data_IF_138550267735
#
_entry.id   IF_138550267735
#
_cell.length_a   1.000
_cell.length_b   1.000
_cell.length_c   1.000
_cell.angle_alpha   90.00
_cell.angle_beta   90.00
_cell.angle_gamma   90.00
#
_symmetry.space_group_name_H-M   'P 1'
#
loop_
_entity.id
_entity.type
_entity.pdbx_description
1 polymer ?
#
# COMPACT_ATOMS: atom_id res chain seq x y z
N UNK A 1 -28.66 9.96 2.66
CA UNK A 1 -29.83 10.28 3.46
C UNK A 1 -30.45 11.39 3.29
N UNK A 2 -29.58 12.76 3.75
CA UNK A 2 -30.26 14.04 4.10
C UNK A 2 -30.90 13.89 2.58
N UNK A 3 -30.56 14.43 1.30
CA UNK A 3 -30.78 14.64 0.12
C UNK A 3 -32.46 14.02 -0.23
N UNK A 4 -32.41 12.79 0.10
CA UNK A 4 -33.88 12.45 0.29
C UNK A 4 -35.04 13.05 1.00
N UNK A 5 -34.52 13.36 1.67
CA UNK A 5 -35.26 14.54 3.02
C UNK A 5 -35.27 15.79 2.51
N UNK A 6 -34.42 16.39 1.77
CA UNK A 6 -35.21 17.81 1.26
C UNK A 6 -35.82 17.44 0.47
N UNK A 7 -35.32 16.54 -0.67
CA UNK A 7 -36.42 16.86 -1.92
C UNK A 7 -37.78 15.99 -1.06
N UNK A 8 -37.65 15.27 0.25
CA UNK A 8 -39.49 15.10 0.43
C UNK A 8 -39.96 16.60 1.19
N UNK A 9 -39.00 17.49 1.66
CA UNK A 9 -39.37 18.27 2.31
C UNK A 9 -40.19 19.69 1.16
N UNK A 10 -38.89 18.90 -0.13
CA UNK A 10 -39.65 20.24 -1.57
C UNK A 10 -41.10 19.44 -2.02
N UNK A 11 -41.27 18.15 -1.87
CA UNK A 11 -42.78 18.09 -2.20
C UNK A 11 -43.96 18.18 -1.81
N UNK A 12 -43.39 17.76 -0.14
CA UNK A 12 -44.88 18.36 0.83
C UNK A 12 -44.55 19.45 0.78
N UNK A 13 -43.96 20.69 0.43
CA UNK A 13 -44.06 22.50 0.57
C UNK A 13 -44.93 22.62 -0.87
N UNK A 14 -44.59 21.95 -1.65
CA UNK A 14 -46.01 22.02 -2.68
C UNK A 14 -46.90 21.94 -2.84
N UNK A 15 -47.21 20.56 -1.86
CA UNK A 15 -48.56 20.10 -1.37
C UNK A 15 -49.51 21.39 -0.73
N UNK A 16 -48.61 20.87 0.40
CA UNK A 16 -49.38 22.25 1.20
C UNK A 16 -49.47 23.59 0.64
N UNK A 17 -48.49 23.91 -0.33
CA UNK A 17 -49.17 25.36 -1.28
C UNK A 17 -50.47 25.17 -2.13
N UNK A 18 -50.82 23.87 -2.80
CA UNK A 18 -51.74 23.93 -3.10
C UNK A 18 -53.15 23.45 -2.54
N UNK A 19 -52.68 22.93 -1.61
CA UNK A 19 -53.68 23.03 -0.46
C UNK A 19 -53.92 23.93 0.47
N UNK A 20 -53.37 24.87 1.06
CA UNK A 20 -53.30 26.15 1.49
C UNK A 20 -52.57 25.95 3.25
N UNK A 21 -52.32 26.77 3.84
CA UNK A 21 -51.46 26.53 4.79
C UNK A 21 -52.74 26.65 6.06
N UNK A 22 -53.81 27.26 5.98
CA UNK A 22 -54.99 27.03 6.44
C UNK A 22 -56.03 26.14 6.43
N UNK A 23 -55.69 25.13 5.50
CA UNK A 23 -56.20 23.53 5.48
C UNK A 23 -55.59 22.65 6.84
N UNK A 24 -54.17 22.90 7.18
CA UNK A 24 -53.75 21.98 8.29
C UNK A 24 -54.24 21.73 9.51
N UNK A 25 -54.31 20.86 9.79
CA UNK A 25 -54.43 20.53 11.40
C UNK A 25 -53.50 21.15 12.32
N UNK A 26 -53.41 21.75 13.57
CA UNK A 26 -52.35 21.61 14.79
C UNK A 26 -51.24 21.02 14.87
N UNK A 27 -51.62 19.49 14.64
CA UNK A 27 -51.03 18.56 14.72
C UNK A 27 -49.90 18.62 13.60
N UNK A 28 -50.50 19.15 12.55
CA UNK A 28 -49.51 18.69 11.21
C UNK A 28 -48.67 20.01 11.16
N UNK A 29 -49.36 21.78 11.38
CA UNK A 29 -48.55 22.21 11.60
C UNK A 29 -47.24 22.21 12.23
N UNK A 30 -47.01 21.45 12.96
CA UNK A 30 -46.37 21.59 14.35
C UNK A 30 -45.20 20.42 13.92
N UNK A 31 -45.80 19.55 13.16
CA UNK A 31 -44.91 18.25 12.91
C UNK A 31 -44.15 19.12 11.51
N UNK A 32 -44.89 19.53 10.71
CA UNK A 32 -44.33 20.41 8.96
C UNK A 32 -42.64 21.34 10.01
N UNK A 33 -43.42 22.36 10.96
CA UNK A 33 -42.32 22.77 11.21
C UNK A 33 -40.91 21.96 11.74
N UNK A 34 -41.31 21.80 12.30
CA UNK A 34 -40.16 20.32 13.37
C UNK A 34 -39.14 19.78 11.91
N UNK A 35 -39.85 19.51 10.81
CA UNK A 35 -39.31 18.64 9.74
C UNK A 35 -38.43 19.72 9.04
N UNK A 36 -39.00 21.04 9.20
CA UNK A 36 -38.38 22.04 8.72
C UNK A 36 -37.06 22.94 9.69
N UNK A 37 -37.14 22.22 10.94
CA UNK A 37 -35.90 22.68 11.88
C UNK A 37 -36.61 23.77 12.55
N UNK A 38 -37.67 23.89 12.43
CA UNK A 38 -38.32 25.44 13.36
C UNK A 38 -38.76 24.96 14.79
N UNK A 39 -38.52 25.59 15.69
CA UNK A 39 -39.08 25.56 16.83
C UNK A 39 -40.54 25.91 17.29
N UNK A 40 -41.30 24.77 17.34
CA UNK A 40 -42.87 24.47 17.31
C UNK A 40 -43.43 24.89 18.71
N UNK A 41 -42.83 26.21 19.31
CA UNK A 41 -43.17 26.36 20.63
C UNK A 41 -44.22 28.12 20.43
N UNK A 42 -43.85 28.38 19.22
CA UNK A 42 -44.96 29.63 19.30
C UNK A 42 -46.50 29.37 19.17
N UNK A 43 -47.57 30.23 19.12
CA UNK A 43 -48.87 30.07 19.26
C UNK A 43 -49.47 29.52 17.66
N UNK A 44 -50.45 29.40 17.34
CA UNK A 44 -51.09 28.28 15.80
C UNK A 44 -50.44 28.99 14.88
N UNK A 45 -51.13 30.83 15.12
CA UNK A 45 -51.45 31.61 14.12
C UNK A 45 -49.74 32.01 13.26
N UNK A 46 -48.96 32.67 14.94
CA UNK A 46 -46.85 32.17 14.66
C UNK A 46 -46.94 31.15 13.97
N UNK A 47 -46.83 30.14 13.97
CA UNK A 47 -46.17 28.49 13.64
C UNK A 47 -47.22 28.69 11.82
N UNK A 48 -48.30 29.00 11.77
CA UNK A 48 -48.78 29.62 10.31
C UNK A 48 -47.69 30.27 9.22
N UNK A 49 -47.68 31.15 10.01
CA UNK A 49 -47.06 32.16 9.63
C UNK A 49 -45.67 32.44 9.02
N UNK A 50 -45.25 31.40 9.77
CA UNK A 50 -43.72 30.86 9.53
C UNK A 50 -43.60 29.96 8.43
N UNK A 51 -44.01 29.07 8.61
CA UNK A 51 -44.78 27.78 7.75
C UNK A 51 -44.81 28.54 6.41
N UNK A 52 -45.07 29.63 5.98
CA UNK A 52 -45.91 30.10 5.07
C UNK A 52 -44.77 30.86 4.53
N UNK A 53 -44.20 31.60 5.16
CA UNK A 53 -42.77 32.47 5.54
C UNK A 53 -41.56 31.62 4.46
N UNK A 54 -41.67 30.20 4.94
CA UNK A 54 -40.67 28.96 4.70
C UNK A 54 -41.16 28.71 3.06
N UNK A 55 -42.49 28.33 2.99
CA UNK A 55 -42.91 28.27 1.89
C UNK A 55 -42.81 29.48 0.72
N UNK A 56 -43.11 30.41 0.99
CA UNK A 56 -42.83 31.55 0.08
C UNK A 56 -41.00 31.94 -0.02
N UNK A 57 -39.99 31.52 0.66
CA UNK A 57 -39.27 31.44 0.63
C UNK A 57 -38.38 30.57 -0.66
N UNK A 58 -38.80 29.25 -0.01
CA UNK A 58 -38.26 27.87 -0.56
C UNK A 58 -39.24 27.87 -2.30
N UNK A 59 -40.29 28.13 -2.70
CA UNK A 59 -40.64 28.10 -3.79
C UNK A 59 -40.55 29.30 -4.71
N UNK A 60 -41.09 30.36 -4.63
CA UNK A 60 -41.19 31.52 -4.94
C UNK A 60 -39.88 32.13 -5.11
N UNK A 61 -38.87 32.62 -4.03
CA UNK A 61 -38.03 33.36 -3.72
C UNK A 61 -36.80 31.96 -4.09
N UNK A 62 -37.31 30.46 -4.29
CA UNK A 62 -36.05 29.18 -5.23
C UNK A 62 -34.97 29.50 -3.93
N UNK A 63 -34.72 29.79 -2.68
CA UNK A 63 -34.01 29.84 -1.78
C UNK A 63 -34.04 28.22 -1.29
N UNK A 64 -32.31 27.02 -1.27
CA UNK A 64 -32.29 26.08 -1.20
C UNK A 64 -32.85 25.27 -0.01
N UNK A 65 -33.62 24.70 0.77
CA UNK A 65 -34.41 24.39 1.59
C UNK A 65 -33.02 24.29 2.42
N UNK A 66 -31.94 23.31 2.17
CA UNK A 66 -30.32 23.03 2.83
C UNK A 66 -30.19 24.74 3.90
N UNK A 67 -29.89 25.60 3.03
CA UNK A 67 -29.85 26.91 3.45
C UNK A 67 -30.77 26.94 4.50
N UNK A 68 -32.60 27.32 3.68
CA UNK A 68 -32.91 27.63 5.17
C UNK A 68 -33.19 27.13 6.44
N UNK A 69 -32.78 25.28 6.34
CA UNK A 69 -32.96 24.85 7.57
C UNK A 69 -31.29 25.28 8.50
N UNK A 70 -30.26 25.62 7.42
CA UNK A 70 -29.01 25.95 8.31
C UNK A 70 -28.97 27.88 8.75
N UNK A 71 -30.24 28.74 8.33
CA UNK A 71 -30.26 29.85 8.92
C UNK A 71 -30.95 29.63 10.11
N UNK A 72 -31.89 28.70 10.25
CA UNK A 72 -32.81 28.80 11.48
C UNK A 72 -31.74 28.09 12.94
N UNK A 73 -30.56 27.59 12.57
CA UNK A 73 -29.83 27.47 14.15
C UNK A 73 -29.04 28.83 14.49
N UNK A 74 -29.04 29.88 13.37
CA UNK A 74 -29.29 31.58 14.24
C UNK A 74 -30.11 32.13 14.75
N UNK A 75 -31.69 31.59 14.34
CA UNK A 75 -32.78 32.01 15.14
C UNK A 75 -32.76 30.97 16.44
N UNK A 76 -32.72 30.22 16.55
CA UNK A 76 -32.20 29.27 17.49
C UNK A 76 -31.35 29.90 19.02
N UNK A 77 -29.79 30.73 18.81
CA UNK A 77 -28.74 31.09 19.05
C UNK A 77 -29.04 32.33 19.51
N UNK A 78 -30.28 33.29 18.55
CA UNK A 78 -30.09 34.23 18.92
C UNK A 78 -31.59 34.56 18.46
N UNK A 79 -32.18 36.05 18.74
CA UNK A 79 -33.47 36.80 18.33
C UNK A 79 -33.49 37.51 17.20
N UNK A 80 -32.81 37.20 16.25
CA UNK A 80 -32.57 37.11 14.98
C UNK A 80 -33.82 37.27 13.82
N UNK A 81 -33.69 38.18 12.84
CA UNK A 81 -35.03 37.83 12.13
C UNK A 81 -34.77 37.10 10.92
N UNK A 82 -35.46 36.15 10.21
CA UNK A 82 -35.32 35.45 9.69
C UNK A 82 -33.74 35.84 8.31
N UNK A 83 -34.13 37.29 8.11
CA UNK A 83 -33.90 37.44 6.86
C UNK A 83 -31.94 37.49 7.49
N UNK A 84 -31.59 38.37 8.43
CA UNK A 84 -30.93 38.54 9.39
C UNK A 84 -30.01 37.12 9.06
N UNK A 85 -30.70 36.16 9.64
CA UNK A 85 -30.10 34.60 9.88
C UNK A 85 -29.87 34.16 8.45
N UNK A 86 -30.37 34.30 7.59
CA UNK A 86 -29.73 33.87 6.23
C UNK A 86 -28.75 34.56 5.52
N UNK A 87 -28.61 36.07 6.32
CA UNK A 87 -27.54 37.01 5.90
C UNK A 87 -26.57 36.13 6.64
N UNK A 88 -26.67 35.80 7.68
CA UNK A 88 -25.50 35.61 8.74
C UNK A 88 -24.85 34.34 7.97
N UNK A 89 -25.60 33.41 8.05
CA UNK A 89 -25.58 31.80 7.45
C UNK A 89 -24.59 32.24 5.70
N UNK A 90 -24.90 33.00 4.75
CA UNK A 90 -24.00 33.43 4.13
C UNK A 90 -22.69 33.92 4.04
N UNK A 91 -22.91 34.93 5.19
CA UNK A 91 -21.62 35.44 5.54
C UNK A 91 -20.86 34.41 6.30
N UNK A 92 -21.18 33.18 6.73
CA UNK A 92 -20.56 32.19 7.61
C UNK A 92 -19.68 31.04 6.57
N UNK A 93 -19.92 31.13 5.54
CA UNK A 93 -19.55 30.36 4.39
C UNK A 93 -18.48 30.49 3.39
N UNK A 94 -17.73 29.55 3.13
CA UNK A 94 -16.66 30.16 2.42
C UNK A 94 -17.14 30.62 1.12
N UNK A 95 -16.14 31.61 0.36
CA UNK A 95 -17.04 32.05 -1.05
C UNK A 95 -17.11 31.24 -2.20
N UNK A 96 -16.48 29.57 -2.15
CA UNK A 96 -16.56 29.12 -3.38
C UNK A 96 -17.98 28.46 -3.02
N UNK A 97 -18.65 27.94 -2.01
CA UNK A 97 -20.28 27.67 -1.59
C UNK A 97 -20.81 28.61 -1.86
N UNK A 98 -20.36 30.20 -1.94
CA UNK A 98 -21.83 30.96 -1.83
C UNK A 98 -21.88 31.55 -3.21
N UNK A 99 -20.72 30.83 -4.17
CA UNK A 99 -20.83 31.75 -5.84
C UNK A 99 -21.42 30.28 -6.39
N UNK A 100 -21.48 28.90 -5.80
CA UNK A 100 -22.27 28.00 -6.41
C UNK A 100 -23.65 28.49 -6.35
N UNK A 101 -24.25 28.81 -4.73
CA UNK A 101 -25.32 28.64 -4.75
C UNK A 101 -25.79 30.52 -5.51
N UNK A 102 -25.18 31.18 -5.68
CA UNK A 102 -25.27 32.40 -6.29
C UNK A 102 -25.72 31.86 -8.32
N UNK A 103 -25.02 30.87 -9.00
CA UNK A 103 -24.96 30.56 -9.65
C UNK A 103 -26.05 29.57 -10.50
N UNK A 104 -26.11 28.84 -9.39
CA UNK A 104 -27.99 27.77 -9.24
C UNK A 104 -28.95 28.00 -8.59
N UNK A 105 -29.10 28.98 -7.87
CA UNK A 105 -30.33 28.75 -6.66
C UNK A 105 -30.89 30.38 -7.62
N UNK A 106 -30.20 31.25 -7.52
CA UNK A 106 -30.57 32.40 -7.99
C UNK A 106 -31.30 32.71 -9.26
N UNK A 107 -32.60 33.07 -9.62
CA UNK A 107 -32.67 33.57 -10.77
C UNK A 107 -32.32 34.94 -11.57
N UNK A 108 -31.68 35.05 -12.45
CA UNK A 108 -31.53 36.21 -13.60
C UNK A 108 -32.32 36.72 -13.84
N UNK A 109 -32.86 38.16 -14.13
CA UNK A 109 -33.82 38.84 -15.26
C UNK A 109 -33.86 38.38 -16.53
N UNK A 110 -32.58 38.25 -16.93
CA UNK A 110 -31.96 37.41 -18.09
C UNK A 110 -31.69 36.18 -18.93
N UNK A 111 -32.59 35.40 -19.38
CA UNK A 111 -31.90 33.89 -19.36
C UNK A 111 -30.81 33.74 -19.80
N UNK A 112 -30.35 34.66 -21.33
CA UNK A 112 -29.20 34.09 -21.42
C UNK A 112 -27.80 34.41 -20.59
N UNK A 113 -27.78 35.85 -19.39
CA UNK A 113 -27.12 36.10 -18.39
C UNK A 113 -26.82 34.76 -17.60
N UNK A 114 -27.79 34.33 -17.34
CA UNK A 114 -27.82 32.87 -16.37
C UNK A 114 -26.98 31.85 -17.18
N UNK A 115 -27.51 31.62 -18.41
CA UNK A 115 -26.87 30.21 -19.02
C UNK A 115 -25.28 31.10 -19.40
N UNK A 116 -24.94 31.77 -19.22
CA UNK A 116 -23.47 32.69 -19.41
C UNK A 116 -22.50 32.52 -18.04
N UNK A 117 -23.36 32.90 -16.94
CA UNK A 117 -23.05 32.58 -15.66
C UNK A 117 -22.64 31.04 -15.37
N UNK A 118 -23.56 30.52 -15.65
CA UNK A 118 -23.28 28.93 -15.44
C UNK A 118 -22.34 27.98 -16.70
N UNK A 119 -22.21 28.87 -17.69
CA UNK A 119 -21.55 28.11 -18.57
C UNK A 119 -19.71 28.61 -17.92
N UNK A 120 -19.70 29.64 -17.67
CA UNK A 120 -18.17 30.05 -17.01
C UNK A 120 -18.08 28.95 -16.01
N UNK A 121 -18.98 29.29 -14.78
CA UNK A 121 -18.62 28.65 -13.58
C UNK A 121 -18.47 26.91 -13.49
N UNK A 122 -19.02 26.16 -14.99
CA UNK A 122 -18.92 25.00 -15.45
C UNK A 122 -17.52 24.73 -16.17
N UNK A 123 -17.09 25.96 -16.98
CA UNK A 123 -15.46 25.74 -17.41
C UNK A 123 -14.81 25.94 -16.25
N UNK A 124 -15.10 26.81 -15.33
CA UNK A 124 -14.13 26.84 -14.16
C UNK A 124 -13.74 25.53 -13.44
N UNK A 125 -14.94 24.73 -13.43
CA UNK A 125 -14.93 23.47 -12.52
C UNK A 125 -14.11 22.80 -13.40
N UNK A 126 -14.36 22.84 -15.03
CA UNK A 126 -13.43 21.78 -16.08
C UNK A 126 -11.88 21.87 -15.81
N UNK A 127 -11.32 23.22 -15.66
CA UNK A 127 -9.82 23.53 -15.39
C UNK A 127 -9.37 23.03 -14.43
N UNK A 128 -10.09 23.10 -13.60
CA UNK A 128 -9.59 22.16 -11.52
C UNK A 128 -9.91 20.97 -11.81
N UNK A 129 -10.95 20.11 -12.60
CA UNK A 129 -10.67 19.26 -12.42
C UNK A 129 -9.35 18.50 -13.28
N UNK A 130 -9.43 19.07 -14.36
CA UNK A 130 -8.17 18.73 -15.51
C UNK A 130 -6.86 18.77 -14.51
N UNK A 131 -6.82 19.51 -13.92
CA UNK A 131 -5.39 20.22 -13.24
C UNK A 131 -5.24 19.65 -12.39
N UNK A 132 -6.14 19.10 -11.40
CA UNK A 132 -6.33 17.85 -10.37
C UNK A 132 -5.69 16.58 -10.87
N UNK A 133 -6.35 15.81 -12.20
CA UNK A 133 -5.99 14.64 -12.68
C UNK A 133 -5.10 14.63 -13.24
N UNK A 134 -4.16 16.03 -13.94
CA UNK A 134 -2.84 15.93 -13.98
C UNK A 134 -1.84 15.59 -13.22
N UNK A 135 -2.25 16.01 -12.10
CA UNK A 135 -1.50 15.97 -10.45
C UNK A 135 -1.36 14.70 -10.50
N UNK A 136 -2.80 13.60 -10.18
CA UNK A 136 -2.93 12.63 -9.73
C UNK A 136 -2.19 11.11 -11.28
N UNK A 137 -1.62 12.14 -12.34
CA UNK A 137 -1.11 11.32 -13.27
C UNK A 137 0.46 11.25 -13.02
N UNK A 138 0.66 12.53 -13.15
CA UNK A 138 2.19 12.70 -11.88
C UNK A 138 2.64 11.55 -11.07
N UNK A 139 1.75 11.97 -10.24
CA UNK A 139 2.00 11.15 -8.84
C UNK A 139 1.81 10.00 -9.20
N UNK A 140 1.48 8.99 -9.83
CA UNK A 140 0.86 7.79 -9.90
C UNK A 140 2.12 7.25 -10.78
N UNK A 141 2.36 8.44 -11.69
CA UNK A 141 3.76 7.92 -12.85
C UNK A 141 5.26 8.36 -12.10
N UNK A 142 5.40 9.00 -11.11
CA UNK A 142 6.29 9.00 -9.61
C UNK A 142 6.02 7.71 -9.23
N UNK A 143 5.09 7.29 -8.73
CA UNK A 143 5.10 5.61 -7.69
C UNK A 143 5.42 4.41 -8.90
N UNK A 144 5.19 4.95 -9.94
CA UNK A 144 5.28 3.40 -10.78
C UNK A 144 6.97 3.67 -10.53
N UNK A 145 7.40 4.91 -11.50
CA UNK A 145 9.15 4.99 -11.10
C UNK A 145 9.76 4.16 -9.69
N UNK A 146 9.44 4.88 -8.78
CA UNK A 146 9.74 4.14 -7.11
C UNK A 146 9.64 2.93 -7.12
N UNK A 147 8.29 2.38 -7.25
CA UNK A 147 8.35 1.13 -7.74
C UNK A 147 9.28 0.11 -8.57
N UNK A 148 9.16 0.47 -9.64
CA UNK A 148 10.14 -0.20 -10.62
C UNK A 148 11.79 -0.08 -10.37
N UNK A 149 11.98 1.21 -9.39
CA UNK A 149 13.73 1.24 -9.01
C UNK A 149 14.08 0.30 -7.96
N UNK A 150 13.00 0.14 -7.22
CA UNK A 150 13.04 -0.96 -5.44
C UNK A 150 13.19 -2.46 -6.25
N UNK A 151 11.99 -2.83 -7.06
CA UNK A 151 11.73 -4.04 -7.38
C UNK A 151 13.25 -4.39 -8.53
N UNK A 152 13.84 -3.38 -9.32
CA UNK A 152 15.43 -3.52 -9.85
C UNK A 152 16.27 -3.60 -8.98
N UNK A 153 16.00 -3.43 -7.84
CA UNK A 153 17.19 -3.04 -6.70
C UNK A 153 17.04 -4.29 -5.64
N UNK A 154 15.81 -4.49 -5.53
CA UNK A 154 15.58 -6.16 -4.67
C UNK A 154 16.39 -7.32 -6.03
N UNK A 155 16.01 -7.41 -7.14
CA UNK A 155 16.21 -8.23 -8.48
C UNK A 155 17.66 -8.39 -7.84
N UNK A 156 19.00 -7.44 -7.76
CA UNK A 156 19.81 -6.86 -7.99
C UNK A 156 20.63 -7.75 -6.22
N UNK A 157 20.26 -7.24 -5.48
CA UNK A 157 20.56 -7.69 -3.90
C UNK A 157 20.43 -9.13 -4.05
N UNK A 158 19.01 -9.86 -4.70
CA UNK A 158 18.86 -11.41 -4.35
C UNK A 158 19.94 -12.47 -5.33
N UNK A 159 20.47 -11.44 -6.22
CA UNK A 159 21.52 -11.60 -7.28
C UNK A 159 22.97 -12.27 -6.71
N UNK A 160 23.17 -10.73 -6.33
CA UNK A 160 24.55 -10.80 -5.45
C UNK A 160 24.48 -11.75 -4.14
N UNK A 161 23.58 -11.77 -3.58
CA UNK A 161 22.89 -12.80 -2.22
C UNK A 161 23.45 -14.34 -2.78
N UNK A 162 22.54 -14.97 -4.42
CA UNK A 162 23.05 -15.97 -4.68
C UNK A 162 24.50 -15.83 -4.95
N UNK A 163 24.79 -15.39 -5.44
CA UNK A 163 26.30 -15.09 -5.96
C UNK A 163 27.76 -15.55 -4.70
N UNK A 164 27.29 -15.00 -3.45
CA UNK A 164 27.55 -14.80 -2.18
C UNK A 164 27.56 -16.40 -2.15
N UNK A 165 26.23 -16.96 -1.72
CA UNK A 165 26.31 -18.32 -1.08
C UNK A 165 27.09 -18.80 -2.73
N UNK A 166 26.81 -18.83 -3.75
CA UNK A 166 27.85 -19.95 -5.07
C UNK A 166 29.59 -19.78 -4.07
N UNK A 167 29.88 -18.53 -3.93
CA UNK A 167 31.48 -18.40 -3.89
C UNK A 167 31.33 -19.52 -2.07
N UNK A 168 30.76 -19.17 -1.16
CA UNK A 168 30.86 -19.99 -0.13
C UNK A 168 30.84 -21.36 -0.19
N UNK A 169 30.25 -21.96 -1.02
CA UNK A 169 29.71 -23.69 -1.71
C UNK A 169 31.60 -24.15 -2.21
N UNK A 170 32.11 -23.12 -3.40
CA UNK A 170 33.25 -23.35 -4.01
C UNK A 170 34.07 -23.39 -3.11
N UNK A 171 33.76 -22.64 -2.21
CA UNK A 171 35.65 -22.63 -1.21
C UNK A 171 35.21 -23.84 -0.09
N UNK A 172 33.58 -24.11 0.41
CA UNK A 172 33.84 -25.21 1.27
C UNK A 172 34.09 -26.58 0.64
N UNK A 173 33.87 -26.72 -1.10
CA UNK A 173 34.18 -27.43 -2.12
C UNK A 173 35.41 -27.53 -2.12
N UNK A 174 36.02 -26.87 -2.17
CA UNK A 174 37.69 -26.57 -2.31
C UNK A 174 38.17 -27.27 -0.87
N UNK A 175 38.01 -26.82 0.41
CA UNK A 175 38.32 -27.46 1.31
C UNK A 175 38.39 -28.87 1.28
N UNK A 176 36.97 -28.93 1.01
CA UNK A 176 36.13 -30.84 1.07
C UNK A 176 37.66 -31.65 -0.29
N UNK A 177 38.03 -31.23 -1.11
CA UNK A 177 38.61 -31.80 -1.95
C UNK A 177 40.20 -31.82 -1.31
N UNK A 178 40.60 -30.82 -0.85
CA UNK A 178 42.04 -30.85 -0.44
C UNK A 178 41.87 -31.68 1.03
N UNK A 179 40.69 -31.67 1.74
CA UNK A 179 40.97 -33.38 2.69
C UNK A 179 40.92 -34.42 2.15
N UNK A 180 39.85 -34.56 1.35
CA UNK A 180 39.74 -36.11 0.38
C UNK A 180 41.45 -36.23 -0.49
N UNK A 181 42.17 -35.32 -0.98
CA UNK A 181 43.53 -35.24 -1.30
C UNK A 181 43.87 -36.12 -0.16
N UNK A 182 44.44 -35.56 0.85
CA UNK A 182 45.22 -35.91 1.67
C UNK A 182 44.89 -37.26 2.35
N UNK A 183 43.64 -37.61 2.63
CA UNK A 183 42.87 -38.91 2.64
C UNK A 183 43.18 -39.93 1.89
N UNK A 184 43.33 -39.71 0.70
CA UNK A 184 44.05 -40.51 -0.19
C UNK A 184 45.04 -41.04 0.12
N UNK A 185 45.96 -40.34 -0.19
CA UNK A 185 47.56 -39.97 0.33
C UNK A 185 47.62 -41.10 1.61
N UNK A 186 46.86 -40.47 2.42
CA UNK A 186 47.28 -41.22 3.70
C UNK A 186 46.57 -42.88 3.66
N UNK A 187 45.41 -43.20 2.87
CA UNK A 187 45.58 -44.12 2.58
C UNK A 187 46.10 -45.18 1.57
N UNK A 188 46.49 -44.65 0.68
CA UNK A 188 47.63 -45.03 -0.04
C UNK A 188 49.10 -45.34 1.14
N UNK A 189 49.74 -44.53 1.26
CA UNK A 189 50.57 -44.84 2.94
C UNK A 189 50.62 -45.82 3.33
N UNK A 190 48.90 -45.74 4.23
CA UNK A 190 48.71 -47.22 5.12
C UNK A 190 48.58 -48.34 4.30
N UNK A 191 48.38 -48.57 3.05
CA UNK A 191 48.21 -49.93 2.51
C UNK A 191 49.78 -49.98 2.13
N UNK A 192 50.59 -49.17 1.57
CA UNK A 192 51.86 -49.32 1.78
C UNK A 192 52.85 -49.86 3.23
N UNK A 193 52.43 -49.42 3.93
CA UNK A 193 52.92 -49.57 5.84
C UNK A 193 52.60 -50.89 6.08
N UNK A 194 51.45 -51.49 5.68
CA UNK A 194 50.75 -52.84 5.94
C UNK A 194 51.51 -53.65 5.14
N UNK A 195 51.74 -53.82 3.78
CA UNK A 195 52.30 -54.31 3.09
C UNK A 195 53.57 -54.48 3.61
N UNK A 196 54.47 -53.92 3.80
CA UNK A 196 55.85 -54.00 4.79
C UNK A 196 55.66 -54.22 6.48
N UNK A 197 54.92 -54.51 7.11
CA UNK A 197 54.39 -55.41 8.25
C UNK A 197 53.92 -56.63 7.90
N UNK A 198 53.21 -57.07 6.85
CA UNK A 198 52.92 -58.42 6.03
C UNK A 198 54.15 -58.83 5.95
N UNK A 199 55.20 -58.02 5.12
CA UNK A 199 56.53 -58.72 4.63
C UNK A 199 57.01 -58.79 5.62
N UNK A 200 57.33 -57.97 6.67
CA UNK A 200 58.51 -58.02 7.80
C UNK A 200 58.09 -59.35 8.66
N UNK A 201 56.56 -59.47 8.95
CA UNK A 201 55.79 -60.60 9.54
C UNK A 201 55.65 -62.18 9.16
N UNK A 202 55.88 -62.41 7.63
CA UNK A 202 56.43 -63.25 7.05
C UNK A 202 57.60 -63.94 7.24
N UNK A 203 58.38 -62.60 7.33
CA UNK A 203 59.84 -63.19 7.27
C UNK A 203 60.37 -63.89 8.82
N UNK A 204 59.61 -63.27 9.95
CA UNK A 204 59.57 -63.42 11.37
C UNK A 204 59.01 -64.86 11.28
N UNK A 205 57.95 -65.16 10.88
CA UNK A 205 57.33 -66.41 10.75
C UNK A 205 58.39 -67.47 9.91
N UNK A 206 58.78 -66.61 8.75
CA UNK A 206 59.50 -68.50 7.96
C UNK A 206 61.63 -68.56 8.80
N UNK A 207 61.33 -67.32 10.29
CA UNK A 207 62.57 -68.16 10.79
C UNK A 207 62.55 -68.19 12.00
N UNK A 208 62.77 -69.78 12.54
CA UNK A 208 62.77 -70.69 13.15
C UNK A 208 63.55 -69.95 14.74
N UNK A 209 63.68 -69.79 15.97
CA UNK A 209 63.89 -68.64 16.93
C UNK A 209 65.34 -69.14 17.11
N UNK A 210 66.09 -68.20 16.37
CA UNK A 210 67.57 -67.57 16.77
C UNK A 210 67.71 -66.37 16.78
N UNK A 211 67.80 -65.46 17.58
CA UNK A 211 67.55 -64.11 17.62
C UNK A 211 66.79 -62.99 17.03
N UNK A 212 65.99 -61.89 17.88
CA UNK A 212 65.43 -60.96 16.99
C UNK A 212 66.41 -60.32 16.24
N UNK A 213 67.72 -60.18 16.70
CA UNK A 213 68.81 -59.77 15.80
C UNK A 213 69.02 -60.24 14.25
N UNK A 214 68.69 -61.74 14.42
CA UNK A 214 68.85 -62.10 12.79
C UNK A 214 67.71 -62.37 11.91
N UNK A 215 66.44 -61.64 12.63
CA UNK A 215 65.20 -61.26 11.78
C UNK A 215 65.22 -59.91 10.69
N UNK A 216 65.48 -59.28 11.86
CA UNK A 216 66.38 -57.89 11.13
C UNK A 216 67.49 -57.55 10.55
N UNK A 217 68.47 -58.62 10.19
CA UNK A 217 69.10 -58.42 9.54
C UNK A 217 69.12 -58.86 8.58
N UNK A 218 68.12 -59.73 8.21
CA UNK A 218 67.92 -60.91 6.85
C UNK A 218 66.39 -60.00 6.29
N UNK A 219 66.13 -58.97 7.35
CA UNK A 219 64.85 -57.90 6.54
C UNK A 219 65.74 -56.98 6.04
N UNK A 220 66.69 -56.13 6.42
CA UNK A 220 67.48 -55.24 5.91
C UNK A 220 68.30 -55.65 4.38
N UNK A 221 68.68 -56.63 4.72
CA UNK A 221 69.19 -57.61 3.49
C UNK A 221 68.52 -57.68 2.41
N UNK A 222 66.68 -58.26 2.51
CA UNK A 222 65.96 -58.30 1.53
C UNK A 222 65.38 -57.12 1.09
N UNK A 223 65.71 -55.88 1.71
CA UNK A 223 65.17 -54.42 1.17
C UNK A 223 66.22 -53.78 0.33
N UNK A 224 67.60 -54.10 0.61
CA UNK A 224 69.08 -53.33 0.35
C UNK A 224 68.47 -54.23 -1.47
N UNK A 225 67.61 -55.35 -1.39
CA UNK A 225 68.07 -55.80 -2.63
C UNK A 225 66.91 -55.65 -3.93
N UNK A 226 65.89 -54.74 -3.17
CA UNK A 226 64.61 -54.36 -3.93
C UNK A 226 65.07 -52.68 -4.00
N UNK A 227 65.60 -51.88 -3.41
CA UNK A 227 65.91 -50.65 -3.44
C UNK A 227 66.78 -49.90 -5.18
N UNK A 228 67.34 -51.48 -5.41
CA UNK A 228 68.42 -51.42 -6.48
C UNK A 228 67.18 -51.67 -7.73
N UNK A 229 66.19 -52.05 -7.44
CA UNK A 229 65.62 -52.60 -8.85
C UNK A 229 64.52 -50.99 -9.08
N UNK A 230 64.06 -50.17 -8.17
CA UNK A 230 63.58 -49.30 -8.32
C UNK A 230 63.74 -47.89 -8.97
N UNK A 231 65.07 -47.55 -8.93
CA UNK A 231 65.45 -46.25 -9.47
C UNK A 231 65.91 -46.70 -10.98
N UNK A 232 65.13 -47.36 -11.67
CA UNK A 232 65.13 -47.57 -12.97
C UNK A 232 63.86 -47.32 -14.24
N UNK A 233 62.94 -47.07 -13.39
CA UNK A 233 61.14 -46.71 -13.74
C UNK A 233 60.78 -45.47 -13.24
N UNK A 234 60.60 -44.21 -14.45
CA UNK A 234 59.36 -43.24 -15.06
C UNK A 234 60.04 -42.00 -14.76
N UNK A 235 60.72 -41.16 -14.98
CA UNK A 235 60.69 -39.83 -15.22
C UNK A 235 59.76 -40.33 -16.78
N UNK A 236 58.76 -39.65 -16.44
CA UNK A 236 57.90 -38.81 -17.41
C UNK A 236 56.28 -39.40 -17.20
N UNK A 237 55.96 -37.89 -16.83
CA UNK A 237 54.85 -37.59 -16.89
C UNK A 237 53.48 -36.44 -16.62
N UNK A 238 54.47 -35.46 -16.47
CA UNK A 238 53.74 -34.15 -16.65
C UNK A 238 52.74 -33.63 -18.18
N UNK A 239 51.65 -33.99 -17.89
CA UNK A 239 50.81 -34.01 -18.51
C UNK A 239 50.28 -32.71 -18.09
N UNK A 240 50.16 -31.11 -18.95
CA UNK A 240 49.10 -30.48 -19.09
C UNK A 240 47.95 -30.58 -19.05
N UNK A 241 47.46 -29.46 -18.37
CA UNK A 241 45.96 -29.07 -18.41
C UNK A 241 46.00 -27.60 -17.46
#
# INVERSE_FOLDING_TARGET
>A
MLRKRLQWIKKDDKLIQGEGVESLSEAELRQGCRERGMLGVLSVEEIRQQLQDWIDLSLNHRVPSSLLILSRAFIVSGKLKPEDAVRATLSSLPDEVVDTIFVTALPSEDPVSERRRKLEYLKMQEELIKEEEEKEKEELERMKESKAREAKEQARARSLEKREHLCEISRALAVLASAYSVSCEREEFLGLVNKEIEFYNSMVEKKRPDGEKDVIKAYRAAREGIDHSSEVSESDAVLST
#
